data_IF_508893314984
#
_entry.id   IF_508893314984
#
_cell.length_a   1.000
_cell.length_b   1.000
_cell.length_c   1.000
_cell.angle_alpha   90.00
_cell.angle_beta   90.00
_cell.angle_gamma   90.00
#
_symmetry.space_group_name_H-M   'P 1'
#
loop_
_entity.id
_entity.type
_entity.pdbx_description
1 polymer ?
#
# COMPACT_ATOMS: atom_id res chain seq x y z
N UNK A 1 -39.52 -21.85 -12.55
CA UNK A 1 -38.88 -20.94 -12.00
C UNK A 1 -38.34 -20.95 -10.59
N UNK A 2 -37.56 -20.75 -9.76
CA UNK A 2 -36.39 -21.52 -10.29
C UNK A 2 -35.60 -22.35 -8.85
N UNK A 3 -35.77 -23.80 -9.12
CA UNK A 3 -34.92 -24.12 -7.72
C UNK A 3 -33.66 -24.43 -8.03
N UNK A 4 -32.96 -23.26 -8.14
CA UNK A 4 -31.07 -23.07 -8.00
C UNK A 4 -30.90 -23.33 -6.86
N UNK A 5 -30.94 -24.76 -6.18
CA UNK A 5 -29.72 -25.47 -5.87
C UNK A 5 -28.66 -24.64 -4.77
N UNK A 6 -29.28 -24.61 -4.04
CA UNK A 6 -27.80 -24.51 -2.46
C UNK A 6 -27.27 -25.47 -2.84
N UNK A 7 -26.28 -25.48 -3.98
CA UNK A 7 -25.22 -26.19 -4.80
C UNK A 7 -24.13 -26.47 -3.43
N UNK A 8 -23.72 -27.88 -2.75
CA UNK A 8 -22.86 -27.96 -1.94
C UNK A 8 -21.20 -27.64 -2.72
N UNK A 9 -21.26 -26.20 -2.63
CA UNK A 9 -20.14 -25.61 -3.38
C UNK A 9 -19.53 -25.98 -4.97
N UNK A 10 -18.85 -25.03 -5.07
CA UNK A 10 -18.59 -24.74 -6.96
C UNK A 10 -17.43 -25.90 -6.73
N UNK A 11 -16.40 -26.15 -5.60
CA UNK A 11 -14.99 -26.55 -5.50
C UNK A 11 -15.15 -28.45 -5.16
N UNK A 12 -14.26 -29.25 -5.81
CA UNK A 12 -14.23 -30.53 -5.50
C UNK A 12 -13.86 -30.42 -3.65
N UNK A 13 -13.68 -31.53 -3.01
CA UNK A 13 -13.67 -31.75 -1.89
C UNK A 13 -12.22 -31.89 -1.19
N UNK A 14 -11.37 -32.05 -1.78
CA UNK A 14 -9.82 -32.00 -1.94
C UNK A 14 -9.60 -30.49 -2.17
N UNK A 15 -10.46 -29.43 -2.34
CA UNK A 15 -9.57 -27.99 -2.37
C UNK A 15 -10.17 -27.94 -0.97
N UNK A 16 -9.00 -27.43 -0.14
CA UNK A 16 -8.86 -26.70 1.10
C UNK A 16 -9.59 -25.39 1.04
N UNK A 17 -10.41 -25.06 2.06
CA UNK A 17 -11.16 -23.93 1.77
C UNK A 17 -10.60 -22.71 3.41
N UNK A 18 -10.03 -21.91 3.06
CA UNK A 18 -9.40 -21.54 4.21
C UNK A 18 -11.14 -20.80 4.97
N UNK A 19 -11.33 -20.90 6.47
CA UNK A 19 -12.00 -20.06 6.63
C UNK A 19 -12.15 -18.96 6.92
N UNK A 20 -11.13 -18.12 7.41
CA UNK A 20 -11.13 -16.64 7.31
C UNK A 20 -10.86 -15.60 5.64
N UNK A 21 -9.47 -16.29 4.85
CA UNK A 21 -9.37 -16.00 3.94
C UNK A 21 -7.85 -16.46 3.44
N UNK A 22 -7.60 -16.31 2.42
CA UNK A 22 -6.40 -16.31 1.76
C UNK A 22 -5.50 -15.44 1.18
N UNK A 23 -4.27 -15.04 1.07
CA UNK A 23 -3.33 -14.47 0.17
C UNK A 23 -3.00 -15.05 -1.30
N UNK A 24 -3.57 -14.80 -1.97
CA UNK A 24 -3.76 -15.35 -3.54
C UNK A 24 -2.94 -14.20 -4.58
N UNK A 25 -1.49 -14.23 -4.84
CA UNK A 25 -0.98 -13.43 -6.06
C UNK A 25 -0.43 -12.39 -4.95
N UNK A 26 -0.73 -12.38 -3.71
CA UNK A 26 -0.45 -11.20 -2.89
C UNK A 26 -1.53 -10.37 -2.44
N UNK A 27 -2.84 -10.61 -2.82
CA UNK A 27 -3.90 -10.07 -2.40
C UNK A 27 -4.53 -10.62 -1.43
N UNK A 28 -5.44 -10.11 -0.72
CA UNK A 28 -6.42 -11.09 0.14
C UNK A 28 -7.74 -10.98 -0.49
N UNK A 29 -8.13 -12.47 -0.52
CA UNK A 29 -9.43 -12.69 -0.71
C UNK A 29 -10.28 -13.67 0.78
N UNK A 30 -10.75 -12.82 0.93
CA UNK A 30 -11.51 -12.60 2.45
C UNK A 30 -12.56 -12.03 2.61
N UNK A 31 -13.69 -12.23 2.93
CA UNK A 31 -14.59 -11.25 4.17
C UNK A 31 -14.48 -10.81 5.03
N UNK A 32 -13.59 -11.54 5.93
CA UNK A 32 -12.94 -11.20 7.48
C UNK A 32 -12.36 -9.75 6.76
N UNK A 33 -12.64 -9.10 7.31
CA UNK A 33 -12.00 -7.80 7.71
C UNK A 33 -10.91 -7.54 8.74
N UNK A 34 -10.40 -8.48 9.56
CA UNK A 34 -9.51 -8.12 10.31
C UNK A 34 -8.09 -9.15 9.41
N UNK A 35 -8.16 -10.16 8.58
CA UNK A 35 -7.72 -11.01 7.85
C UNK A 35 -7.26 -9.84 6.87
N UNK A 36 -8.21 -8.45 6.24
CA UNK A 36 -7.80 -8.11 4.93
C UNK A 36 -6.83 -6.68 5.68
N UNK A 37 -7.38 -6.38 6.94
CA UNK A 37 -6.50 -5.52 7.51
C UNK A 37 -4.79 -5.76 8.17
N UNK A 38 -5.09 -6.99 8.31
CA UNK A 38 -3.39 -7.76 8.72
C UNK A 38 -2.71 -8.03 8.21
N UNK A 39 -3.05 -8.48 6.57
CA UNK A 39 -2.32 -8.39 5.85
C UNK A 39 -1.64 -6.88 5.08
N UNK A 40 -2.99 -6.31 5.18
CA UNK A 40 -2.06 -5.09 4.66
C UNK A 40 -0.96 -4.10 5.47
N UNK A 41 -1.44 -4.39 6.69
CA UNK A 41 -0.64 -3.95 8.11
C UNK A 41 0.77 -4.26 8.03
N UNK A 42 0.76 -5.95 7.54
CA UNK A 42 1.87 -6.82 7.38
C UNK A 42 2.95 -6.12 6.14
N UNK A 43 1.99 -5.83 5.17
CA UNK A 43 2.72 -5.28 3.86
C UNK A 43 3.56 -4.12 4.14
N UNK A 44 3.28 -3.11 4.85
CA UNK A 44 3.27 -1.58 5.17
C UNK A 44 4.59 -1.71 5.95
N UNK A 45 4.33 -2.51 7.28
CA UNK A 45 4.99 -3.12 8.46
C UNK A 45 6.41 -3.28 7.63
N UNK A 46 6.10 -4.53 6.87
CA UNK A 46 7.45 -5.12 5.83
C UNK A 46 8.40 -3.72 4.88
N UNK A 47 7.60 -2.96 4.55
CA UNK A 47 8.06 -1.73 3.64
C UNK A 47 8.58 -1.06 4.54
N UNK A 48 8.32 -0.53 5.46
CA UNK A 48 8.88 0.53 6.70
C UNK A 48 10.05 -0.10 7.32
N UNK A 49 10.32 -1.46 7.74
CA UNK A 49 11.41 -2.31 7.97
C UNK A 49 12.47 -2.28 6.91
N UNK A 50 12.15 -2.45 5.76
CA UNK A 50 12.78 -2.42 4.55
C UNK A 50 13.54 -0.79 4.69
N UNK A 51 13.02 -0.08 4.74
CA UNK A 51 13.50 1.38 4.63
C UNK A 51 14.34 1.75 5.40
N UNK A 52 14.38 1.17 6.94
CA UNK A 52 14.97 1.54 7.98
C UNK A 52 16.31 0.53 7.61
N UNK A 53 16.54 0.04 6.62
CA UNK A 53 17.73 -0.86 6.21
C UNK A 53 18.51 -0.36 5.38
N UNK A 54 17.77 0.64 4.47
CA UNK A 54 18.42 1.75 3.27
C UNK A 54 20.19 2.18 4.09
N UNK A 55 19.77 2.65 5.12
CA UNK A 55 21.62 3.31 5.73
C UNK A 55 22.80 2.66 5.56
N UNK A 56 22.58 1.35 5.46
CA UNK A 56 23.35 0.41 5.42
C UNK A 56 24.25 0.47 4.43
N UNK A 57 24.03 0.99 3.08
CA UNK A 57 24.03 0.98 1.98
C UNK A 57 25.12 1.51 1.92
N UNK A 58 25.40 3.08 2.86
CA UNK A 58 26.41 3.88 3.03
C UNK A 58 26.33 4.91 1.15
N UNK A 59 25.49 4.63 1.12
CA UNK A 59 25.12 5.79 -0.54
C UNK A 59 24.30 6.37 -0.78
N UNK A 60 23.86 7.24 -0.42
CA UNK A 60 22.55 8.26 -0.21
C UNK A 60 21.60 8.36 -1.98
N UNK A 61 22.48 8.51 -2.93
CA UNK A 61 21.66 8.48 -4.23
C UNK A 61 21.47 7.05 -4.57
N UNK A 62 22.34 5.71 -4.23
CA UNK A 62 21.57 4.35 -4.27
C UNK A 62 20.28 4.52 -3.12
N UNK A 63 20.41 4.42 -2.16
CA UNK A 63 19.01 4.75 -1.01
C UNK A 63 18.06 5.61 -1.51
N UNK A 64 18.32 6.56 -2.44
CA UNK A 64 17.00 7.32 -2.72
C UNK A 64 16.69 6.62 -3.91
N UNK A 65 17.54 6.09 -4.60
CA UNK A 65 16.73 5.12 -6.11
C UNK A 65 16.00 4.14 -5.59
N UNK A 66 16.35 3.22 -4.88
CA UNK A 66 15.65 2.27 -3.82
C UNK A 66 14.61 2.31 -2.86
N UNK A 67 14.58 3.31 -2.52
CA UNK A 67 13.27 3.89 -1.81
C UNK A 67 12.48 4.23 -2.77
N UNK A 68 12.42 5.08 -3.65
CA UNK A 68 11.71 5.37 -5.06
C UNK A 68 11.15 4.27 -5.36
N UNK A 69 12.35 3.67 -6.06
CA UNK A 69 11.67 2.37 -7.06
C UNK A 69 11.51 1.34 -6.78
N UNK A 70 11.83 0.88 -5.44
CA UNK A 70 11.80 -0.37 -4.84
C UNK A 70 10.71 -0.77 -3.35
N UNK A 71 10.96 0.57 -2.15
CA UNK A 71 10.16 0.36 -1.13
C UNK A 71 9.61 1.19 -0.95
N UNK A 72 9.25 2.64 -2.22
CA UNK A 72 8.40 3.31 -1.95
C UNK A 72 6.74 2.34 -2.28
N UNK A 73 6.05 3.61 -2.59
CA UNK A 73 4.82 2.87 -2.76
C UNK A 73 4.44 2.00 -3.71
N UNK A 74 5.09 1.32 -4.50
CA UNK A 74 5.75 0.49 -5.09
C UNK A 74 5.46 -0.78 -4.29
N UNK A 75 5.90 -0.92 -3.20
CA UNK A 75 5.27 -2.12 -2.25
C UNK A 75 4.05 -2.62 -1.62
N UNK A 76 3.16 -1.31 -1.92
CA UNK A 76 1.97 -0.98 -1.24
C UNK A 76 0.70 -1.01 -2.59
N UNK A 77 1.18 -0.71 -3.36
CA UNK A 77 0.33 -0.53 -4.55
C UNK A 77 -0.74 -1.18 -5.10
N UNK A 78 -0.44 -2.30 -5.23
CA UNK A 78 -1.22 -4.22 -5.31
C UNK A 78 -2.53 -3.88 -4.23
N UNK A 79 -1.75 -3.99 -3.13
CA UNK A 79 -2.65 -4.21 -1.95
C UNK A 79 -3.95 -2.62 -1.99
N UNK A 80 -3.01 -1.24 -2.58
CA UNK A 80 -4.52 -0.79 -2.38
C UNK A 80 -5.27 -0.45 -3.49
N UNK A 81 -4.73 -1.39 -4.48
CA UNK A 81 -5.56 -1.32 -5.88
C UNK A 81 -7.22 -2.63 -5.14
N UNK A 82 -6.59 -3.33 -4.65
CA UNK A 82 -7.42 -4.85 -4.61
C UNK A 82 -8.39 -4.90 -3.27
N UNK A 83 -7.88 -4.11 -2.23
CA UNK A 83 -8.68 -3.71 -1.27
C UNK A 83 -9.35 -2.45 -0.50
N UNK A 84 -10.70 -2.45 -0.26
CA UNK A 84 -11.61 -1.48 0.14
C UNK A 84 -10.25 -0.87 0.52
N UNK A 85 -10.25 0.86 0.58
CA UNK A 85 -9.46 1.93 1.44
C UNK A 85 -9.95 2.20 2.86
N UNK A 86 -11.12 1.78 3.40
CA UNK A 86 -11.63 1.46 4.71
C UNK A 86 -10.59 0.44 5.47
N UNK A 87 -9.84 -0.64 5.25
CA UNK A 87 -9.41 -2.01 5.03
C UNK A 87 -7.60 -1.29 5.04
N UNK A 88 -7.36 -0.63 4.22
CA UNK A 88 -5.94 -0.07 4.36
C UNK A 88 -5.46 1.32 4.81
N UNK A 89 -6.39 1.90 5.18
CA UNK A 89 -6.21 3.40 5.60
C UNK A 89 -5.09 3.16 6.77
N UNK A 90 -4.60 2.05 7.84
CA UNK A 90 -4.11 2.15 8.85
C UNK A 90 -2.76 1.77 8.38
N UNK A 91 -2.80 1.02 7.46
CA UNK A 91 -1.50 0.54 6.79
C UNK A 91 -1.14 1.76 5.80
N UNK A 92 -1.79 2.75 5.46
CA UNK A 92 -1.10 3.46 4.71
C UNK A 92 -0.71 4.97 5.15
N UNK A 93 -1.63 5.05 6.63
CA UNK A 93 -0.77 6.07 7.12
C UNK A 93 0.50 5.69 8.15
N UNK A 94 0.68 4.00 8.41
CA UNK A 94 2.17 3.57 9.05
C UNK A 94 3.19 3.55 7.65
N UNK A 95 2.53 3.26 6.75
CA UNK A 95 3.90 3.12 5.94
C UNK A 95 4.21 4.91 5.44
N UNK A 96 3.06 5.80 5.37
CA UNK A 96 3.34 7.13 4.90
C UNK A 96 4.32 7.68 6.26
N UNK A 97 4.20 7.69 7.56
CA UNK A 97 4.84 7.64 8.27
C UNK A 97 6.15 7.46 8.19
N UNK A 98 6.38 6.18 8.21
CA UNK A 98 7.92 5.29 8.05
C UNK A 98 8.50 5.69 6.74
N UNK A 99 7.90 5.79 6.12
CA UNK A 99 8.60 6.98 4.17
C UNK A 99 8.97 8.43 4.33
N UNK A 100 7.87 8.84 5.45
CA UNK A 100 8.61 9.94 6.13
C UNK A 100 10.30 10.23 6.46
N UNK A 101 10.01 9.53 7.56
CA UNK A 101 11.05 9.20 8.30
C UNK A 101 12.66 9.02 7.70
N UNK A 102 12.11 7.98 6.97
CA UNK A 102 13.20 7.28 5.77
C UNK A 102 13.35 8.65 5.21
N UNK A 103 12.97 9.44 4.32
CA UNK A 103 13.56 10.21 3.48
C UNK A 103 13.89 11.91 4.26
N UNK A 104 13.52 11.73 5.67
CA UNK A 104 14.04 13.17 6.89
C UNK A 104 15.30 12.31 7.05
N UNK A 105 15.59 10.83 7.41
CA UNK A 105 17.13 10.66 7.63
C UNK A 105 17.98 10.41 6.27
N UNK A 106 17.50 9.97 5.00
CA UNK A 106 18.18 10.35 4.09
C UNK A 106 18.54 12.09 3.78
N UNK A 107 18.29 13.01 3.54
CA UNK A 107 18.23 14.62 3.39
C UNK A 107 18.53 15.38 4.14
N UNK A 108 18.33 15.07 5.64
CA UNK A 108 18.97 15.79 6.91
C UNK A 108 19.88 14.67 7.91
N UNK A 109 19.91 13.80 8.06
CA UNK A 109 20.63 13.01 8.69
C UNK A 109 19.51 12.92 9.94
N UNK A 110 18.41 12.64 10.22
CA UNK A 110 17.76 12.29 11.26
C UNK A 110 17.78 14.47 12.03
N UNK A 111 18.25 15.13 11.42
CA UNK A 111 18.61 16.77 12.11
C UNK A 111 17.41 17.60 11.69
N UNK A 112 17.69 18.76 12.08
CA UNK A 112 16.18 19.61 12.17
C UNK A 112 15.90 19.57 10.26
N UNK A 113 15.05 20.79 10.38
CA UNK A 113 14.48 21.25 8.63
C UNK A 113 13.97 20.14 7.96
N UNK A 114 13.00 18.97 8.66
CA UNK A 114 12.86 18.18 7.75
C UNK A 114 11.27 18.70 7.96
N UNK A 115 10.27 19.20 6.85
CA UNK A 115 8.94 19.69 7.87
C UNK A 115 8.46 19.45 6.51
N UNK A 116 7.15 19.97 6.75
CA UNK A 116 5.68 19.40 6.02
C UNK A 116 5.86 19.88 4.29
N UNK A 117 6.70 21.08 4.17
CA UNK A 117 6.73 22.09 3.06
C UNK A 117 7.58 20.49 2.33
N UNK A 118 8.85 20.17 3.04
CA UNK A 118 10.05 19.56 2.20
C UNK A 118 9.26 18.41 2.33
N UNK A 119 8.62 17.71 2.56
CA UNK A 119 7.54 16.37 2.38
C UNK A 119 6.80 16.70 1.17
N UNK A 120 6.25 17.87 1.47
CA UNK A 120 5.37 18.03 -0.21
C UNK A 120 6.17 18.22 -1.40
N UNK A 121 7.37 18.74 -0.96
CA UNK A 121 8.16 18.86 -2.46
C UNK A 121 8.93 18.09 -2.74
N UNK A 122 9.15 17.02 -1.87
CA UNK A 122 9.94 15.37 -1.86
C UNK A 122 8.98 14.60 -2.70
N UNK A 123 7.84 14.79 -2.39
CA UNK A 123 6.07 13.93 -2.54
C UNK A 123 5.78 14.21 -4.08
N UNK A 124 6.31 15.23 -5.04
CA UNK A 124 6.08 16.09 -5.98
C UNK A 124 6.86 15.11 -7.13
N UNK A 125 6.38 15.01 -8.49
CA UNK A 125 7.26 13.81 -9.67
C UNK A 125 8.49 14.78 -9.73
N UNK A 126 9.17 14.31 -10.11
CA UNK A 126 10.95 14.43 -10.59
C UNK A 126 10.85 15.49 -11.53
N UNK A 127 9.77 15.67 -12.43
CA UNK A 127 9.61 16.36 -13.74
C UNK A 127 8.95 17.93 -13.10
N UNK A 128 8.70 18.09 -11.99
CA UNK A 128 8.29 19.26 -10.73
C UNK A 128 8.93 19.33 -9.61
N UNK A 129 10.28 19.04 -9.74
CA UNK A 129 11.69 18.99 -9.01
C UNK A 129 11.40 18.90 -7.76
N UNK A 130 10.65 17.58 -7.86
CA UNK A 130 10.58 16.49 -6.41
C UNK A 130 11.31 15.41 -6.41
N UNK A 131 11.01 14.28 -5.34
CA UNK A 131 12.03 13.13 -5.05
C UNK A 131 11.03 12.01 -5.99
N UNK A 132 9.85 12.20 -6.51
CA UNK A 132 8.85 11.10 -6.94
C UNK A 132 8.63 10.31 -6.18
N UNK A 133 8.21 10.39 -4.41
CA UNK A 133 7.88 9.56 -3.67
C UNK A 133 6.56 9.84 -3.51
N UNK A 134 5.72 8.98 -3.57
CA UNK A 134 4.08 8.92 -2.91
C UNK A 134 3.71 8.69 -1.82
N UNK A 135 2.73 9.15 -1.45
CA UNK A 135 1.83 8.99 -0.20
C UNK A 135 0.79 7.98 -0.73
N UNK A 136 0.61 6.72 0.25
CA UNK A 136 0.07 5.62 0.35
C UNK A 136 -1.20 6.63 0.33
N UNK A 137 -1.30 7.26 1.59
CA UNK A 137 -2.93 7.72 2.08
C UNK A 137 -3.59 8.50 0.61
N UNK A 138 -3.24 9.29 -0.01
CA UNK A 138 -3.11 10.02 -1.32
C UNK A 138 -3.66 9.17 -2.57
N UNK A 139 -2.44 8.35 -2.78
CA UNK A 139 -2.97 7.24 -3.85
C UNK A 139 -4.54 6.20 -3.26
N UNK A 140 -4.38 5.55 -1.75
CA UNK A 140 -5.70 4.81 -1.88
C UNK A 140 -6.60 5.58 -1.92
N UNK A 141 -6.66 7.35 -1.75
CA UNK A 141 -8.01 8.24 -1.94
C UNK A 141 -8.25 8.11 -3.68
N UNK A 142 -7.43 8.65 -4.60
CA UNK A 142 -7.70 8.42 -5.84
C UNK A 142 -8.43 7.05 -6.35
N UNK A 143 -7.43 5.47 -5.48
CA UNK A 143 -8.58 4.72 -6.42
C UNK A 143 -9.61 4.99 -6.33
N UNK A 144 -10.28 5.09 -4.60
CA UNK A 144 -11.65 5.36 -4.31
C UNK A 144 -12.49 6.14 -5.01
N UNK A 145 -11.88 6.98 -5.42
CA UNK A 145 -13.00 8.28 -6.78
C UNK A 145 -12.72 7.22 -7.84
N UNK A 146 -11.54 7.14 -8.23
CA UNK A 146 -11.91 6.07 -9.51
C UNK A 146 -12.69 4.91 -9.55
N UNK A 147 -13.30 4.21 -8.41
CA UNK A 147 -13.83 3.01 -8.15
C UNK A 147 -15.07 3.71 -7.87
N UNK A 148 -15.76 4.90 -7.34
CA UNK A 148 -16.83 5.24 -7.26
C UNK A 148 -17.49 5.70 -8.46
N UNK A 149 -16.54 6.68 -9.24
CA UNK A 149 -16.41 7.37 -11.06
C UNK A 149 -17.29 5.81 -11.25
N UNK A 150 -16.22 4.47 -11.56
CA UNK A 150 -16.47 3.62 -12.19
C UNK A 150 -17.90 2.76 -12.09
N UNK A 151 -18.47 3.33 -10.70
CA UNK A 151 -19.73 2.56 -10.08
C UNK A 151 -20.80 3.04 -10.99
N UNK A 152 -21.10 4.99 -10.74
CA UNK A 152 -21.71 6.19 -11.32
C UNK A 152 -21.65 5.35 -12.66
N UNK A 153 -20.47 5.39 -13.56
CA UNK A 153 -20.72 4.98 -15.01
C UNK A 153 -21.18 3.78 -15.28
N UNK A 154 -20.98 2.55 -14.47
CA UNK A 154 -22.10 1.64 -14.30
C UNK A 154 -23.40 1.24 -14.10
N UNK A 155 -23.81 2.34 -13.37
CA UNK A 155 -25.45 2.43 -12.93
C UNK A 155 -25.68 1.55 -12.20
N UNK A 156 -24.57 1.67 -11.04
CA UNK A 156 -25.14 0.99 -9.80
C UNK A 156 -24.52 1.79 -8.74
#
# INVERSE_FOLDING_TARGET
MDQLRRKSSLFPADIGRPTLGVKLLGGAVSRDKDFIRGLAMRRAANAVELMRLLPQLGDPQSELLLLRSCMGIAKLFFGLRTCQPVYTEEAALLFDKGLREAIEELVVCGGPYFGDFQWRLASLPIRFGGLGLYSAVEASSQFLKFLDLARVALGN
#
